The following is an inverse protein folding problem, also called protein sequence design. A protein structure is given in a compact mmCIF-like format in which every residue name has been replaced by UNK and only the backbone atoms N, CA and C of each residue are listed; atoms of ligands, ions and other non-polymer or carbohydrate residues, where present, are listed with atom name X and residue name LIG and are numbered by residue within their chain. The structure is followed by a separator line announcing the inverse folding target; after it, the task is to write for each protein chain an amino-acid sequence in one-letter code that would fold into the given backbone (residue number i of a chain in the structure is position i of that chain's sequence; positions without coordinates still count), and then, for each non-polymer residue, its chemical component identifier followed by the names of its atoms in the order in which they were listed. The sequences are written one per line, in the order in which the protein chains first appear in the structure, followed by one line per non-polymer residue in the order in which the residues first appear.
data_IF_009491872335
#
_entry.id   IF_009491872335
#
_cell.length_a   1.000
_cell.length_b   1.000
_cell.length_c   1.000
_cell.angle_alpha   90.00
_cell.angle_beta   90.00
_cell.angle_gamma   90.00
#
_symmetry.space_group_name_H-M   'P 1'
#
loop_
_entity.id
_entity.type
_entity.pdbx_description
1 polymer ?
#
# COMPACT_ATOMS: atom_id res chain seq x y z
N UNK A 1 22.69 9.56 10.30
CA UNK A 1 22.69 9.88 8.79
C UNK A 1 22.49 11.58 8.69
N UNK A 2 23.09 12.11 7.61
CA UNK A 2 23.25 13.84 7.68
C UNK A 2 21.64 13.89 7.07
N UNK A 3 21.88 15.26 6.85
CA UNK A 3 20.48 16.27 6.07
C UNK A 3 20.78 15.49 4.62
N UNK A 4 21.93 16.12 4.38
CA UNK A 4 22.29 15.79 2.50
C UNK A 4 21.94 14.16 2.17
N UNK A 5 22.12 13.56 3.23
CA UNK A 5 22.23 12.02 2.94
C UNK A 5 20.65 11.41 2.92
N UNK A 6 19.82 12.16 3.46
CA UNK A 6 18.13 12.21 3.56
C UNK A 6 17.77 12.64 2.52
N UNK A 7 17.80 13.78 2.29
CA UNK A 7 18.20 14.70 0.86
C UNK A 7 17.72 13.61 -0.73
N UNK A 8 19.45 13.10 -0.43
CA UNK A 8 19.42 12.24 -1.44
C UNK A 8 18.46 10.95 -1.69
N UNK A 9 18.07 10.36 -0.61
CA UNK A 9 16.89 9.25 -0.66
C UNK A 9 16.02 9.34 -0.64
N UNK A 10 15.66 11.35 -0.68
CA UNK A 10 13.70 11.96 -0.83
C UNK A 10 13.74 12.06 -2.58
N UNK A 11 15.46 12.59 -2.89
CA UNK A 11 15.48 12.43 -4.48
C UNK A 11 15.08 11.33 -5.03
N UNK A 12 15.79 10.15 -4.84
CA UNK A 12 15.81 8.55 -5.02
C UNK A 12 14.72 7.77 -5.35
N UNK A 13 13.84 7.75 -4.20
CA UNK A 13 12.60 7.67 -4.11
C UNK A 13 11.48 8.21 -4.75
N UNK A 14 11.51 9.07 -4.92
CA UNK A 14 10.70 9.91 -6.48
C UNK A 14 11.64 9.94 -7.90
N UNK A 15 12.36 9.12 -7.87
CA UNK A 15 13.10 8.44 -9.33
C UNK A 15 13.59 9.62 -9.76
N UNK A 16 14.10 10.63 -9.62
CA UNK A 16 14.61 12.01 -9.87
C UNK A 16 16.06 11.69 -10.11
N UNK A 17 16.79 12.11 -11.36
CA UNK A 17 17.96 12.76 -11.42
C UNK A 17 18.41 13.78 -10.40
N UNK A 18 19.79 13.97 -10.57
CA UNK A 18 20.63 15.39 -9.64
C UNK A 18 20.34 16.63 -10.68
N UNK A 19 19.98 16.10 -11.77
CA UNK A 19 19.63 17.32 -13.00
C UNK A 19 18.31 17.81 -13.09
N UNK A 20 17.21 16.48 -13.29
CA UNK A 20 15.83 16.82 -13.05
C UNK A 20 15.55 17.24 -12.08
N UNK A 21 16.28 17.01 -10.33
CA UNK A 21 15.53 17.68 -9.32
C UNK A 21 16.12 18.88 -9.09
N UNK A 22 17.55 19.65 -9.82
CA UNK A 22 17.81 20.96 -9.92
C UNK A 22 17.00 21.85 -10.75
N UNK A 23 16.92 21.06 -11.94
CA UNK A 23 15.39 21.66 -13.24
C UNK A 23 14.09 22.50 -12.21
N UNK A 24 13.69 21.12 -11.37
CA UNK A 24 12.39 21.46 -10.84
C UNK A 24 12.41 22.06 -9.86
N UNK A 25 13.39 22.49 -8.54
CA UNK A 25 13.78 23.65 -7.94
C UNK A 25 14.51 24.64 -8.35
N UNK A 26 14.91 24.82 -9.44
CA UNK A 26 15.29 26.01 -10.00
C UNK A 26 16.81 26.61 -9.49
N UNK A 27 17.08 25.42 -9.08
CA UNK A 27 18.74 25.52 -9.19
C UNK A 27 20.11 24.63 -9.82
N UNK A 28 20.91 25.47 -9.60
CA UNK A 28 21.76 24.32 -10.63
C UNK A 28 22.10 23.34 -10.22
N UNK A 29 22.55 22.01 -11.18
CA UNK A 29 22.65 20.79 -10.69
C UNK A 29 23.93 20.40 -9.49
N UNK A 30 25.12 21.03 -9.31
CA UNK A 30 26.17 21.27 -8.64
C UNK A 30 25.67 21.56 -7.48
N UNK A 31 24.54 22.42 -7.31
CA UNK A 31 23.76 23.28 -5.91
C UNK A 31 23.50 21.66 -5.52
N UNK A 32 22.50 21.04 -6.03
CA UNK A 32 22.18 19.71 -5.30
C UNK A 32 23.39 18.72 -4.90
N UNK A 33 24.27 18.47 -5.46
CA UNK A 33 25.55 17.92 -5.27
C UNK A 33 26.14 18.05 -4.17
N UNK A 34 25.99 19.32 -4.08
CA UNK A 34 26.85 19.79 -2.37
C UNK A 34 25.57 19.70 -1.48
N UNK A 35 24.52 19.94 -1.78
CA UNK A 35 23.48 19.83 0.04
C UNK A 35 23.48 18.48 0.05
N UNK A 36 23.03 17.12 -0.80
CA UNK A 36 23.66 15.97 -1.04
C UNK A 36 24.60 15.29 -0.03
N UNK A 37 26.06 15.85 -0.42
CA UNK A 37 27.51 15.67 0.59
C UNK A 37 27.98 16.71 1.63
N UNK A 38 26.45 17.05 2.13
CA UNK A 38 26.62 18.21 3.27
C UNK A 38 27.81 19.40 2.83
N UNK A 39 28.12 19.87 2.10
CA UNK A 39 29.46 20.68 1.96
C UNK A 39 28.63 21.97 1.82
N UNK A 40 27.32 22.03 1.58
CA UNK A 40 26.47 23.72 1.68
C UNK A 40 25.40 23.28 2.60
N UNK A 41 24.76 24.51 3.29
CA UNK A 41 23.50 24.19 3.96
C UNK A 41 22.46 24.46 3.22
N UNK A 42 21.18 23.64 3.41
CA UNK A 42 20.24 24.09 2.12
C UNK A 42 19.10 25.48 2.68
N UNK A 43 19.48 26.48 2.07
CA UNK A 43 18.56 27.84 2.04
C UNK A 43 17.08 27.31 2.13
N UNK A 44 16.25 28.19 2.81
CA UNK A 44 14.75 28.20 3.44
C UNK A 44 14.01 28.54 1.71
N UNK A 45 14.43 29.09 0.60
CA UNK A 45 13.93 28.98 -0.65
C UNK A 45 13.93 27.65 -1.27
N UNK A 46 15.23 27.06 -1.10
CA UNK A 46 15.08 26.02 -1.57
C UNK A 46 14.29 24.83 -1.00
N UNK A 47 14.20 24.98 0.47
CA UNK A 47 13.54 23.87 1.74
C UNK A 47 11.59 24.22 0.70
N UNK A 48 11.26 25.57 0.48
CA UNK A 48 9.93 25.60 0.03
C UNK A 48 9.68 24.75 -1.12
N UNK A 49 10.47 24.68 -2.31
CA UNK A 49 10.30 23.89 -3.48
C UNK A 49 9.89 22.76 -3.26
N UNK A 50 10.98 21.73 -1.92
CA UNK A 50 10.53 20.46 -1.76
C UNK A 50 9.41 19.97 -1.59
N UNK A 51 8.71 20.39 -0.74
CA UNK A 51 7.43 19.76 -0.58
C UNK A 51 6.50 19.83 -2.18
N UNK A 52 6.82 20.99 -2.65
CA UNK A 52 6.02 20.95 -4.11
C UNK A 52 6.44 19.63 -5.55
N UNK A 53 7.52 19.50 -4.89
CA UNK A 53 8.17 18.64 -5.56
C UNK A 53 7.59 16.85 -5.29
N UNK A 54 7.50 16.54 -4.06
CA UNK A 54 6.94 15.99 -3.65
C UNK A 54 8.08 15.22 -2.45
N UNK A 55 9.08 15.76 -1.95
CA UNK A 55 10.13 15.28 -1.29
C UNK A 55 9.09 15.95 0.41
N UNK A 56 9.97 14.63 0.95
CA UNK A 56 9.27 14.63 2.48
C UNK A 56 10.60 15.70 3.48
N UNK A 57 9.98 16.38 3.80
CA UNK A 57 10.36 17.60 4.24
C UNK A 57 10.86 17.54 5.75
N UNK A 58 9.82 16.83 6.03
CA UNK A 58 10.20 16.52 7.65
C UNK A 58 11.06 15.53 8.05
N UNK A 59 10.90 14.16 7.36
CA UNK A 59 12.03 13.27 6.77
C UNK A 59 13.82 13.98 6.76
N UNK A 60 13.60 14.67 5.60
CA UNK A 60 14.80 15.53 5.36
C UNK A 60 15.56 16.58 6.62
N UNK A 61 14.48 17.17 7.01
CA UNK A 61 15.08 18.08 8.20
C UNK A 61 15.22 17.52 9.72
N UNK A 62 14.60 16.62 9.72
CA UNK A 62 14.17 15.85 11.44
C UNK A 62 14.59 14.23 11.38
N UNK A 63 14.70 13.89 10.36
CA UNK A 63 14.31 12.32 10.54
C UNK A 63 13.64 11.38 10.37
N UNK A 64 12.34 12.43 10.59
CA UNK A 64 10.92 11.66 10.81
C UNK A 64 10.23 11.40 9.35
N UNK A 65 10.11 9.99 9.10
CA UNK A 65 9.59 9.79 7.99
C UNK A 65 7.96 10.33 7.95
N UNK A 66 7.14 10.83 6.92
CA UNK A 66 5.95 10.39 6.56
C UNK A 66 5.46 8.91 6.56
N UNK A 67 4.47 8.44 7.37
CA UNK A 67 3.40 7.12 7.31
C UNK A 67 3.64 7.17 6.25
N UNK A 68 2.52 7.96 5.28
CA UNK A 68 2.11 7.97 4.50
C UNK A 68 2.80 8.61 2.75
N UNK A 69 3.77 8.20 3.25
CA UNK A 69 4.63 9.01 1.62
C UNK A 69 4.68 7.49 0.98
N UNK A 70 4.09 7.80 -0.39
CA UNK A 70 4.37 6.76 -1.16
C UNK A 70 5.68 6.29 -1.52
N UNK A 71 6.09 4.86 -1.41
CA UNK A 71 7.00 3.64 -2.28
C UNK A 71 6.84 2.58 -2.84
N UNK A 72 8.25 2.42 -3.56
CA UNK A 72 7.94 1.58 -4.28
C UNK A 72 8.92 0.28 -3.23
N UNK A 73 7.51 -0.47 -3.09
CA UNK A 73 7.81 -0.83 -1.66
C UNK A 73 8.35 -2.85 -2.16
N UNK A 74 9.72 -3.09 -1.70
CA UNK A 74 10.29 -4.14 -2.43
C UNK A 74 9.34 -5.10 -2.38
N UNK A 75 9.19 -5.81 -0.74
CA UNK A 75 8.24 -6.80 -0.61
C UNK A 75 7.03 -7.32 -1.96
N UNK A 76 6.64 -6.25 -2.28
CA UNK A 76 5.73 -6.37 -3.03
C UNK A 76 5.79 -6.35 -4.20
N UNK A 77 7.42 -5.69 -5.39
CA UNK A 77 8.05 -5.78 -6.33
C UNK A 77 8.64 -7.57 -6.21
N UNK A 78 8.92 -8.29 -4.96
CA UNK A 78 9.49 -9.55 -4.97
C UNK A 78 8.42 -10.16 -4.74
N UNK A 79 7.08 -10.18 -4.83
CA UNK A 79 5.87 -11.22 -4.84
C UNK A 79 5.59 -11.06 -6.40
N UNK A 80 6.22 -10.39 -7.35
CA UNK A 80 5.83 -10.25 -8.90
C UNK A 80 4.32 -10.07 -8.94
N UNK A 81 3.56 -9.34 -8.11
CA UNK A 81 2.07 -9.33 -8.24
C UNK A 81 1.81 -7.52 -8.89
N UNK A 82 1.87 -7.38 -10.55
CA UNK A 82 1.59 -6.25 -11.38
C UNK A 82 0.12 -5.41 -10.69
N UNK A 83 0.55 -4.93 -9.75
CA UNK A 83 -0.66 -3.80 -8.91
C UNK A 83 -0.13 -2.79 -8.99
N UNK A 84 -1.09 -1.77 -10.16
CA UNK A 84 -1.15 -0.31 -10.20
C UNK A 84 -1.60 0.39 -8.73
N UNK A 85 -0.80 -0.40 -7.76
CA UNK A 85 -1.72 0.29 -6.50
C UNK A 85 0.03 1.16 -5.73
N UNK A 86 -0.48 2.30 -5.49
CA UNK A 86 0.78 3.41 -4.69
C UNK A 86 0.72 2.79 -3.26
N UNK A 87 1.46 2.60 -2.73
CA UNK A 87 2.22 1.92 -1.57
C UNK A 87 2.33 2.90 -0.67
N UNK A 88 2.27 3.18 0.16
CA UNK A 88 2.89 4.00 1.51
C UNK A 88 3.48 3.72 2.18
N UNK A 89 4.57 3.94 3.24
CA UNK A 89 5.60 3.34 3.90
C UNK A 89 4.91 2.72 4.49
N UNK A 90 3.92 2.90 5.19
CA UNK A 90 3.15 2.56 6.57
C UNK A 90 2.59 0.80 5.85
N UNK A 91 1.81 1.15 4.41
CA UNK A 91 1.29 -0.15 3.95
C UNK A 91 2.51 -1.10 4.32
N UNK A 92 3.41 -0.64 3.30
CA UNK A 92 4.37 -1.51 3.10
C UNK A 92 5.27 -2.25 4.35
N UNK A 93 5.53 -1.18 5.38
CA UNK A 93 5.85 -1.81 6.55
C UNK A 93 4.54 -2.63 7.11
N UNK A 94 3.54 -2.38 7.20
CA UNK A 94 2.12 -3.40 7.92
C UNK A 94 2.31 -4.83 7.37
N UNK A 95 2.30 -4.59 5.42
CA UNK A 95 2.38 -5.88 4.83
C UNK A 95 3.72 -6.94 5.23
N UNK A 96 4.69 -5.85 5.43
CA UNK A 96 6.11 -6.97 5.28
C UNK A 96 5.67 -7.03 7.26
N UNK A 97 5.16 -6.80 7.67
CA UNK A 97 5.25 -7.47 9.37
C UNK A 97 4.22 -8.57 9.47
N UNK A 98 2.88 -8.21 8.74
CA UNK A 98 2.05 -9.39 8.81
C UNK A 98 2.13 -10.39 8.26
N UNK A 99 3.77 -10.41 7.55
CA UNK A 99 3.85 -11.23 6.54
C UNK A 99 5.18 -12.33 7.54
N UNK A 100 5.26 -12.06 8.43
CA UNK A 100 6.15 -12.57 9.53
C UNK A 100 7.90 -12.18 8.77
N UNK A 101 8.53 -11.11 9.25
CA UNK A 101 9.85 -10.98 9.31
C UNK A 101 10.59 -11.19 10.32
N UNK A 102 10.05 -12.61 10.87
CA UNK A 102 11.12 -13.52 11.96
C UNK A 102 9.98 -15.38 11.07
N UNK A 103 11.19 -16.08 10.44
CA UNK A 103 10.33 -17.00 10.37
C UNK A 103 9.63 -17.21 8.72
N UNK A 104 9.02 -16.46 8.20
CA UNK A 104 8.93 -16.40 6.94
C UNK A 104 9.66 -17.02 6.10
N UNK A 105 9.20 -18.11 4.91
CA UNK A 105 10.06 -18.62 3.86
C UNK A 105 10.33 -17.73 3.28
N UNK A 106 9.78 -16.45 3.25
CA UNK A 106 10.24 -15.32 2.07
C UNK A 106 11.04 -14.43 3.16
N UNK A 107 11.44 -14.03 4.27
CA UNK A 107 12.35 -13.49 5.30
C UNK A 107 13.55 -12.98 4.40
N UNK A 108 14.21 -14.01 3.44
CA UNK A 108 15.45 -13.57 2.73
C UNK A 108 15.21 -12.79 1.86
N UNK A 109 14.37 -13.00 1.01
CA UNK A 109 14.07 -12.02 0.09
C UNK A 109 14.18 -10.81 0.70
N UNK A 110 13.44 -10.77 1.75
CA UNK A 110 12.84 -9.33 2.26
C UNK A 110 14.80 -9.01 3.10
N UNK A 111 15.81 -9.37 3.32
CA UNK A 111 17.16 -9.13 3.82
C UNK A 111 17.78 -8.94 2.49
N UNK A 112 17.46 -9.41 1.37
CA UNK A 112 18.54 -9.63 0.26
C UNK A 112 17.74 -8.10 -0.11
N UNK A 113 16.78 -7.95 -0.74
CA UNK A 113 16.02 -6.34 -0.72
C UNK A 113 16.72 -5.49 -0.16
N UNK A 114 16.43 -5.40 1.29
CA UNK A 114 17.06 -4.17 2.19
C UNK A 114 18.18 -4.15 3.14
N UNK A 115 19.61 -4.34 2.31
CA UNK A 115 20.44 -4.40 3.20
C UNK A 115 20.84 -3.08 3.82
N UNK A 116 20.67 -2.10 3.10
CA UNK A 116 20.97 -0.52 3.69
C UNK A 116 19.35 0.11 4.18
N UNK A 117 18.65 -0.31 4.39
CA UNK A 117 17.74 0.53 4.25
C UNK A 117 17.25 1.28 5.73
N UNK A 118 16.99 2.47 6.34
CA UNK A 118 16.75 2.94 7.56
C UNK A 118 15.17 2.65 8.23
N UNK A 119 14.81 1.55 7.22
CA UNK A 119 13.16 1.31 7.67
C UNK A 119 12.62 -0.51 8.12
N UNK A 120 13.70 -0.81 8.40
CA UNK A 120 13.78 -1.73 8.69
C UNK A 120 12.94 -2.37 10.28
N UNK A 121 11.79 -2.47 10.23
CA UNK A 121 10.87 -2.57 11.65
C UNK A 121 11.56 -3.48 12.54
N UNK A 122 12.45 -4.53 12.42
CA UNK A 122 13.72 -5.20 13.58
C UNK A 122 13.88 -4.33 15.08
N UNK A 123 14.76 -3.19 14.04
CA UNK A 123 14.79 -2.12 15.11
C UNK A 123 14.36 -1.38 15.84
N UNK A 124 13.04 -0.42 15.30
CA UNK A 124 12.11 0.40 15.85
C UNK A 124 10.10 -0.50 16.20
N UNK A 125 10.15 -0.67 17.14
CA UNK A 125 8.98 -1.40 17.48
C UNK A 125 8.24 -0.70 16.98
N UNK A 126 6.58 -0.75 16.36
CA UNK A 126 5.89 0.37 16.40
C UNK A 126 4.31 -0.53 16.30
N UNK A 127 3.43 0.53 16.95
CA UNK A 127 1.81 0.34 16.82
C UNK A 127 0.88 -0.04 16.14
N UNK A 128 0.68 -0.86 15.70
CA UNK A 128 -0.90 -1.10 14.75
C UNK A 128 -1.84 -0.09 14.57
N UNK A 129 -2.28 0.87 13.64
CA UNK A 129 -3.64 0.96 13.66
C UNK A 129 -3.98 1.30 12.02
N UNK A 130 -4.51 0.21 11.76
CA UNK A 130 -5.85 0.47 11.10
C UNK A 130 -6.05 -0.79 10.58
N UNK A 131 -7.65 -1.21 11.15
CA UNK A 131 -8.44 -2.46 11.04
C UNK A 131 -8.33 -2.94 9.96
N UNK A 132 -7.56 -4.03 9.20
CA UNK A 132 -7.80 -4.77 7.91
C UNK A 132 -9.32 -4.63 7.78
N UNK A 133 -9.91 -4.77 6.01
CA UNK A 133 -10.91 -5.07 5.55
C UNK A 133 -11.03 -6.54 5.76
N UNK A 134 -11.83 -6.30 7.27
CA UNK A 134 -11.84 -8.17 7.67
C UNK A 134 -13.17 -8.46 6.54
N UNK A 135 -13.04 -9.35 5.27
CA UNK A 135 -13.52 -10.15 4.75
C UNK A 135 -13.60 -11.40 4.95
N UNK A 136 -15.09 -11.87 5.88
CA UNK A 136 -15.26 -13.37 6.58
C UNK A 136 -15.31 -14.06 5.14
N UNK A 137 -14.70 -14.40 5.26
CA UNK A 137 -13.88 -15.82 4.00
C UNK A 137 -14.99 -16.68 3.57
N UNK A 138 -14.93 -17.42 5.30
CA UNK A 138 -16.02 -18.56 5.14
C UNK A 138 -17.58 -17.78 4.36
N UNK A 139 -17.62 -17.15 5.08
CA UNK A 139 -19.09 -16.23 4.77
C UNK A 139 -19.21 -16.21 3.26
N UNK A 140 -18.14 -15.16 3.15
CA UNK A 140 -18.88 -15.32 1.47
C UNK A 140 -18.34 -16.45 0.42
N UNK A 141 -17.71 -17.67 1.06
CA UNK A 141 -18.11 -18.81 0.05
C UNK A 141 -19.39 -19.63 0.14
N UNK A 142 -19.84 -19.86 1.23
CA UNK A 142 -21.35 -20.02 1.54
C UNK A 142 -22.31 -19.16 1.07
N UNK A 143 -21.63 -18.25 0.69
CA UNK A 143 -22.72 -17.28 0.04
C UNK A 143 -23.14 -17.14 -1.31
N UNK A 144 -21.67 -17.71 -1.91
CA UNK A 144 -21.71 -17.78 -3.29
C UNK A 144 -21.81 -19.16 -3.53
N UNK A 145 -21.79 -20.50 -2.99
CA UNK A 145 -22.31 -21.66 -2.99
C UNK A 145 -23.78 -22.00 -2.88
N UNK A 146 -24.31 -21.03 -2.41
CA UNK A 146 -25.88 -20.84 -1.46
C UNK A 146 -26.45 -20.28 -2.78
N UNK A 147 -25.93 -19.04 -4.35
CA UNK A 147 -26.30 -18.13 -4.81
C UNK A 147 -26.16 -19.43 -5.96
N UNK A 148 -25.29 -20.03 -6.47
CA UNK A 148 -24.81 -20.67 -7.37
C UNK A 148 -26.17 -22.17 -7.16
N UNK A 149 -26.49 -22.74 -6.08
CA UNK A 149 -27.49 -24.02 -5.75
C UNK A 149 -28.83 -23.00 -6.01
N UNK A 150 -29.34 -22.04 -5.47
CA UNK A 150 -30.23 -21.11 -5.62
C UNK A 150 -30.65 -20.90 -7.51
N UNK A 151 -29.35 -20.81 -8.13
CA UNK A 151 -29.57 -20.11 -9.75
C UNK A 151 -29.63 -21.58 -10.45
N UNK A 152 -29.14 -23.07 -9.55
CA UNK A 152 -29.28 -24.49 -10.27
C UNK A 152 -31.20 -24.29 -10.27
N UNK A 153 -31.71 -24.31 -9.27
CA UNK A 153 -32.99 -24.46 -8.96
C UNK A 153 -34.28 -23.74 -9.45
N UNK A 154 -33.78 -22.44 -9.98
CA UNK A 154 -34.69 -21.69 -9.85
C UNK A 154 -34.21 -21.95 -12.40
N UNK A 155 -33.85 -22.18 -12.98
CA UNK A 155 -33.65 -21.88 -14.01
C UNK A 155 -33.08 -20.67 -14.98
N UNK A 156 -33.26 -19.54 -13.73
CA UNK A 156 -33.21 -18.54 -14.31
C UNK A 156 -31.53 -18.23 -14.68
N UNK A 157 -31.12 -17.61 -16.26
CA UNK A 157 -29.85 -17.41 -16.70
C UNK A 157 -30.05 -15.73 -16.45
N UNK A 158 -29.52 -15.29 -15.25
CA UNK A 158 -28.92 -14.01 -14.58
C UNK A 158 -27.50 -13.34 -15.79
N UNK A 159 -27.21 -12.64 -15.56
CA UNK A 159 -25.84 -11.89 -16.17
C UNK A 159 -25.00 -12.27 -14.94
N UNK A 160 -23.73 -12.34 -15.35
CA UNK A 160 -22.72 -12.19 -14.16
C UNK A 160 -22.61 -10.69 -13.47
N UNK A 161 -22.91 -9.85 -14.03
CA UNK A 161 -23.11 -8.55 -13.38
C UNK A 161 -24.18 -8.64 -12.67
N UNK A 162 -25.34 -9.10 -12.68
CA UNK A 162 -26.23 -8.64 -12.36
C UNK A 162 -26.40 -9.90 -10.63
N UNK A 163 -25.65 -10.75 -11.43
CA UNK A 163 -24.96 -11.96 -9.84
C UNK A 163 -24.18 -11.27 -9.31
N UNK A 164 -23.40 -10.61 -9.49
CA UNK A 164 -22.26 -9.92 -8.59
C UNK A 164 -22.82 -8.78 -7.67
N UNK A 165 -23.95 -8.24 -8.13
CA UNK A 165 -24.11 -7.15 -7.73
C UNK A 165 -25.29 -7.33 -5.99
N UNK A 166 -25.78 -9.23 -6.76
CA UNK A 166 -27.13 -9.72 -5.32
C UNK A 166 -25.63 -10.12 -4.38
N UNK A 167 -25.00 -10.96 -4.77
CA UNK A 167 -23.60 -11.16 -3.99
C UNK A 167 -23.09 -10.16 -3.42
N UNK A 168 -22.85 -9.16 -3.62
CA UNK A 168 -21.89 -8.08 -2.57
C UNK A 168 -23.40 -7.09 -1.74
N UNK A 169 -24.83 -7.33 -2.16
CA UNK A 169 -26.22 -7.02 -1.42
C UNK A 169 -25.71 -7.95 -0.36
N UNK A 170 -26.47 -9.35 -0.69
CA UNK A 170 -26.30 -10.21 0.34
C UNK A 170 -24.89 -10.77 1.35
N UNK A 171 -24.29 -10.76 0.72
CA UNK A 171 -23.13 -10.51 1.56
C UNK A 171 -23.04 -8.94 3.00
N UNK A 172 -23.40 -7.97 2.46
CA UNK A 172 -23.22 -6.67 3.40
C UNK A 172 -24.37 -7.39 4.51
N UNK A 173 -25.92 -8.19 4.11
CA UNK A 173 -26.71 -8.39 4.88
C UNK A 173 -26.67 -9.33 5.81
N UNK A 174 -25.63 -10.48 5.26
CA UNK A 174 -25.51 -11.27 6.35
C UNK A 174 -24.05 -11.14 7.50
N UNK A 175 -23.19 -10.09 6.98
CA UNK A 175 -21.77 -9.92 7.47
C UNK A 175 -22.02 -9.86 8.94
N UNK A 176 -23.37 -8.79 9.42
CA UNK A 176 -23.60 -8.89 10.77
C UNK A 176 -23.41 -9.83 11.49
N UNK A 177 -24.12 -11.13 11.11
CA UNK A 177 -24.72 -11.95 11.98
C UNK A 177 -23.81 -13.06 11.40
N UNK A 178 -22.70 -13.25 9.96
CA UNK A 178 -21.98 -14.72 9.89
C UNK A 178 -22.20 -15.43 9.12
N UNK A 179 -23.56 -15.21 9.14
CA UNK A 179 -24.59 -16.72 8.75
C UNK A 179 -25.37 -16.36 7.54
N UNK A 180 -25.57 -17.29 6.58
CA UNK A 180 -25.96 -16.97 5.17
C UNK A 180 -28.01 -17.35 5.36
N UNK A 181 -28.62 -17.06 4.95
CA UNK A 181 -30.07 -17.26 5.19
C UNK A 181 -30.50 -18.00 3.50
N UNK A 182 -30.54 -19.08 3.28
CA UNK A 182 -30.53 -19.51 2.02
C UNK A 182 -32.09 -19.11 1.64
N UNK A 183 -33.04 -18.98 1.81
CA UNK A 183 -34.45 -18.56 1.96
C UNK A 183 -34.26 -17.09 1.42
N UNK A 184 -33.47 -15.84 2.06
CA UNK A 184 -33.10 -14.83 1.73
C UNK A 184 -32.38 -14.84 -0.03
N UNK A 185 -31.33 -15.67 0.23
CA UNK A 185 -30.53 -16.13 -1.49
C UNK A 185 -31.53 -16.39 -2.44
N UNK A 186 -32.18 -17.52 -2.25
CA UNK A 186 -33.54 -17.75 -3.13
C UNK A 186 -34.40 -16.85 -3.81
N UNK A 187 -35.31 -16.04 -3.02
CA UNK A 187 -35.64 -14.88 -2.86
C UNK A 187 -34.85 -13.38 -3.66
N UNK A 188 -33.52 -13.15 -3.14
CA UNK A 188 -33.27 -12.42 -4.09
C UNK A 188 -32.52 -12.87 -5.58
N UNK A 189 -32.47 -13.72 -5.95
CA UNK A 189 -32.27 -14.96 -7.09
C UNK A 189 -33.37 -14.31 -7.85
N UNK A 190 -34.59 -14.36 -7.49
CA UNK A 190 -35.55 -14.80 -8.19
C UNK A 190 -36.00 -13.34 -8.74
N UNK A 191 -35.94 -12.29 -7.56
CA UNK A 191 -35.78 -10.86 -7.73
C UNK A 191 -35.02 -10.30 -9.00
N UNK A 192 -33.89 -10.82 -8.94
CA UNK A 192 -32.59 -11.13 -10.06
C UNK A 192 -32.89 -11.00 -11.65
N UNK A 193 -33.67 -12.33 -11.60
CA UNK A 193 -34.25 -13.32 -12.89
C UNK A 193 -34.79 -11.40 -13.83
#
# INVERSE_FOLDING_TARGET
MSIGSRLREERERIRLSQADFAEKSGVHRNTIARYEADKTQLGASFIDTMRAIGIDVDYVLFGIPNPDAPVDCPFIQAQKFDLQYVFTLKNCRDKAADSGALGSPIAHLWRKACKECPKNPIKHGLPITQTPVDIDGPLLLALLEGVEEALLKSELKITPAKKAQAVVMLYRAFKASGRVDQKMIEEAIALAG
#
